data_IF_089757327840
#
_entry.id   IF_089757327840
#
_cell.length_a   1.000
_cell.length_b   1.000
_cell.length_c   1.000
_cell.angle_alpha   90.00
_cell.angle_beta   90.00
_cell.angle_gamma   90.00
#
_symmetry.space_group_name_H-M   'P 1'
#
loop_
_entity.id
_entity.type
_entity.pdbx_description
1 polymer ?
#
# COMPACT_ATOMS: atom_id res chain seq x y z
N UNK A 1 -2.11 -0.89 12.84
CA UNK A 1 -0.64 -1.65 12.43
C UNK A 1 -0.63 -1.39 10.94
N UNK A 2 0.64 -0.97 10.72
CA UNK A 2 0.91 -0.40 9.03
C UNK A 2 0.79 -1.69 8.07
N UNK A 3 0.51 -0.99 7.15
CA UNK A 3 0.53 -2.03 6.04
C UNK A 3 2.24 -2.45 5.36
N UNK A 4 3.03 -2.16 5.73
CA UNK A 4 4.52 -2.20 5.44
C UNK A 4 5.38 -3.52 5.41
N UNK A 5 4.59 -4.30 6.40
CA UNK A 5 5.17 -5.25 6.35
C UNK A 5 5.17 -6.29 5.01
N UNK A 6 4.14 -6.04 4.18
CA UNK A 6 3.92 -6.77 2.91
C UNK A 6 5.60 -6.32 2.26
N UNK A 7 6.65 -5.42 2.59
CA UNK A 7 7.55 -4.94 1.60
C UNK A 7 8.21 -5.67 2.06
N UNK A 8 8.78 -5.77 3.43
CA UNK A 8 9.67 -6.76 4.26
C UNK A 8 9.45 -8.24 3.34
N UNK A 9 8.28 -8.82 3.29
CA UNK A 9 7.72 -9.99 2.83
C UNK A 9 8.07 -10.42 1.51
N UNK A 10 7.78 -9.19 0.76
CA UNK A 10 8.46 -9.36 -0.90
C UNK A 10 9.67 -9.44 -0.81
N UNK A 11 10.16 -8.43 -0.47
CA UNK A 11 11.91 -8.40 -0.22
C UNK A 11 12.68 -9.97 -0.17
N UNK A 12 12.05 -10.38 1.24
CA UNK A 12 12.51 -11.74 1.03
C UNK A 12 12.59 -12.83 -0.08
N UNK A 13 11.10 -12.86 0.02
CA UNK A 13 10.52 -13.57 -1.40
C UNK A 13 11.59 -13.30 -2.35
N UNK A 14 11.51 -12.24 -2.90
CA UNK A 14 12.57 -11.77 -4.08
C UNK A 14 14.01 -12.48 -3.55
N UNK A 15 14.73 -11.97 -2.91
CA UNK A 15 15.92 -12.44 -2.06
C UNK A 15 15.47 -14.36 -2.54
N UNK A 16 15.27 -14.23 -1.57
CA UNK A 16 15.05 -16.52 -1.97
C UNK A 16 15.04 -16.69 -3.86
N UNK A 17 13.91 -15.93 -4.46
CA UNK A 17 13.76 -16.15 -5.93
C UNK A 17 15.37 -15.52 -6.40
N UNK A 18 15.96 -14.61 -6.44
CA UNK A 18 17.00 -14.94 -6.90
C UNK A 18 18.27 -15.69 -7.01
N UNK A 19 17.80 -16.37 -5.39
CA UNK A 19 19.11 -17.51 -4.55
C UNK A 19 19.01 -18.61 -4.93
N UNK A 20 17.37 -18.81 -5.67
CA UNK A 20 17.18 -20.30 -6.11
C UNK A 20 17.05 -20.28 -7.63
N UNK A 21 17.39 -19.35 -8.41
CA UNK A 21 17.45 -18.95 -10.18
C UNK A 21 15.90 -19.10 -10.88
N UNK A 22 14.98 -18.09 -10.06
CA UNK A 22 14.30 -18.46 -10.43
C UNK A 22 13.65 -16.97 -10.38
N UNK A 23 14.20 -16.00 -11.80
CA UNK A 23 14.04 -14.67 -12.40
C UNK A 23 12.72 -14.37 -12.80
N UNK A 24 12.06 -15.05 -13.48
CA UNK A 24 11.15 -14.33 -13.56
C UNK A 24 9.59 -14.39 -12.12
N UNK A 25 10.16 -14.99 -11.27
CA UNK A 25 9.58 -14.77 -10.18
C UNK A 25 9.97 -13.80 -9.43
N UNK A 26 11.32 -13.44 -9.15
CA UNK A 26 12.43 -12.16 -8.63
C UNK A 26 11.82 -10.94 -9.08
N UNK A 27 11.29 -11.09 -11.03
CA UNK A 27 11.07 -9.60 -11.52
C UNK A 27 9.37 -9.94 -11.27
N UNK A 28 8.65 -10.32 -11.12
CA UNK A 28 7.16 -10.49 -10.37
C UNK A 28 7.15 -9.68 -9.12
N UNK A 29 7.80 -10.03 -8.18
CA UNK A 29 8.36 -9.87 -6.93
C UNK A 29 8.60 -8.28 -6.52
N UNK A 30 9.60 -8.18 -7.63
CA UNK A 30 10.07 -6.54 -7.69
C UNK A 30 8.82 -5.53 -8.23
N UNK A 31 8.02 -6.11 -9.35
CA UNK A 31 6.87 -5.07 -9.60
C UNK A 31 5.83 -5.14 -8.74
N UNK A 32 5.38 -6.20 -7.77
CA UNK A 32 4.79 -6.40 -6.86
C UNK A 32 5.01 -5.70 -5.81
N UNK A 33 6.32 -5.21 -5.32
CA UNK A 33 6.31 -4.54 -4.38
C UNK A 33 6.69 -2.73 -5.10
N UNK A 34 7.02 -2.71 -5.99
CA UNK A 34 6.90 -1.39 -6.57
C UNK A 34 5.69 -0.59 -6.19
N UNK A 35 4.63 -1.91 -6.74
CA UNK A 35 2.72 -1.40 -6.56
C UNK A 35 2.44 -0.97 -5.46
N UNK A 36 2.34 -2.17 -4.32
CA UNK A 36 2.95 -2.37 -2.80
C UNK A 36 3.00 -0.73 -2.27
N UNK A 37 4.52 -0.26 -3.08
CA UNK A 37 4.92 1.06 -1.98
C UNK A 37 4.49 2.27 -2.67
N UNK A 38 3.35 2.41 -3.73
CA UNK A 38 2.46 3.28 -4.11
C UNK A 38 1.16 3.04 -3.64
N UNK A 39 0.26 1.78 -2.98
CA UNK A 39 -0.75 1.85 -3.10
C UNK A 39 -0.25 2.44 -0.81
N UNK A 40 0.53 2.04 -0.97
CA UNK A 40 0.64 2.14 0.82
C UNK A 40 0.52 4.14 0.98
N UNK A 41 1.54 4.31 0.06
CA UNK A 41 1.56 5.88 0.01
C UNK A 41 0.88 6.55 0.01
N UNK A 42 -0.91 6.09 -0.91
CA UNK A 42 -1.57 6.33 -0.99
C UNK A 42 -2.50 6.65 -0.13
N UNK A 43 -2.47 5.56 0.89
CA UNK A 43 -3.26 5.25 1.96
C UNK A 43 -2.84 6.31 3.49
N UNK A 44 -1.48 6.45 3.04
CA UNK A 44 -1.35 7.59 3.96
C UNK A 44 -1.37 9.19 3.52
N UNK A 45 -2.12 9.56 2.33
CA UNK A 45 -2.51 10.68 2.05
C UNK A 45 -3.87 10.88 2.45
N UNK A 46 -4.45 11.54 3.29
CA UNK A 46 -5.85 11.52 3.15
C UNK A 46 -6.43 12.24 1.89
N UNK A 47 -7.36 11.55 1.05
CA UNK A 47 -8.08 11.70 0.14
C UNK A 47 -8.86 13.10 0.64
N UNK A 48 -8.72 14.29 -0.31
CA UNK A 48 -9.93 15.67 -0.31
C UNK A 48 -11.13 15.32 0.33
N UNK A 49 -11.37 14.22 -0.76
CA UNK A 49 -12.86 13.60 -0.32
C UNK A 49 -13.30 13.41 1.59
N UNK A 50 -12.46 12.71 2.34
CA UNK A 50 -12.72 12.49 3.31
C UNK A 50 -12.63 13.94 4.44
N UNK A 51 -11.97 14.77 3.97
CA UNK A 51 -12.11 16.23 4.54
C UNK A 51 -13.85 16.57 4.46
N UNK A 52 -14.12 16.63 3.15
CA UNK A 52 -15.54 17.71 3.18
C UNK A 52 -16.51 16.77 3.84
N UNK A 53 -16.59 15.12 4.55
CA UNK A 53 -17.56 14.98 5.11
C UNK A 53 -18.02 15.09 6.98
N UNK A 54 -16.91 16.17 7.48
CA UNK A 54 -17.32 16.26 8.88
C UNK A 54 -17.93 17.97 8.88
N UNK A 55 -18.80 18.34 7.92
CA UNK A 55 -19.89 19.42 8.07
C UNK A 55 -21.53 19.05 7.36
N UNK A 56 -21.66 18.28 7.68
CA UNK A 56 -22.84 17.69 7.37
C UNK A 56 -23.76 17.13 8.89
N UNK A 57 -23.39 18.16 9.81
CA UNK A 57 -24.96 18.29 11.23
C UNK A 57 -24.92 19.73 11.28
N UNK A 58 -26.36 20.09 10.37
CA UNK A 58 -27.13 21.51 10.50
C UNK A 58 -27.63 21.17 12.03
N UNK A 59 -27.66 22.21 13.01
CA UNK A 59 -28.36 21.91 14.86
C UNK A 59 -29.72 21.88 14.24
N UNK A 60 -30.53 21.17 14.88
CA UNK A 60 -32.12 20.95 15.07
C UNK A 60 -32.27 22.55 15.19
N UNK A 61 -33.17 22.93 14.46
CA UNK A 61 -33.72 24.47 13.91
C UNK A 61 -35.58 23.97 13.37
N UNK A 62 -36.57 24.23 14.71
CA UNK A 62 -37.73 24.43 14.80
C UNK A 62 -38.21 23.30 15.72
#
# INVERSE_FOLDING_TARGET
MTQAWILEVLGDLEAFARLNGLPSLAAQLQLARHVARAEIAAVAVPSPADVIGADKLPPDTG
#
